data_IF_523501282048
#
_entry.id   IF_523501282048
#
_cell.length_a   1.000
_cell.length_b   1.000
_cell.length_c   1.000
_cell.angle_alpha   90.00
_cell.angle_beta   90.00
_cell.angle_gamma   90.00
#
_symmetry.space_group_name_H-M   'P 1'
#
loop_
_entity.id
_entity.type
_entity.pdbx_description
1 polymer ?
#
# COMPACT_ATOMS: atom_id res chain seq x y z
N UNK A 1 11.52 5.18 -0.93
CA UNK A 1 11.02 4.91 0.63
C UNK A 1 10.71 3.03 0.53
N UNK A 2 10.95 2.74 1.97
CA UNK A 2 10.47 1.29 2.25
C UNK A 2 9.60 1.30 2.99
N UNK A 3 8.81 -0.22 2.71
CA UNK A 3 7.65 -0.45 2.97
C UNK A 3 7.85 -1.81 4.13
N UNK A 4 8.03 -2.00 5.68
CA UNK A 4 8.21 -3.21 6.30
C UNK A 4 7.22 -3.24 7.00
N UNK A 5 6.87 -4.63 6.98
CA UNK A 5 5.39 -5.54 7.14
C UNK A 5 6.22 -6.88 8.27
N UNK A 6 6.08 -6.75 9.23
CA UNK A 6 5.85 -8.25 9.74
C UNK A 6 5.02 -9.38 10.08
N UNK A 7 5.54 -10.47 9.87
CA UNK A 7 3.79 -11.45 10.39
C UNK A 7 3.04 -10.91 11.72
N UNK A 8 1.43 -10.36 11.83
CA UNK A 8 0.86 -10.34 12.77
C UNK A 8 1.39 -8.74 13.54
N UNK A 9 2.23 -8.19 12.86
CA UNK A 9 3.07 -6.74 13.05
C UNK A 9 2.57 -5.48 12.13
N UNK A 10 2.88 -4.53 12.45
CA UNK A 10 2.21 -3.13 11.75
C UNK A 10 2.77 -3.16 10.17
N UNK A 11 1.94 -2.38 9.02
CA UNK A 11 3.42 -1.72 8.20
C UNK A 11 3.63 -0.77 8.65
N UNK A 12 5.09 -0.23 8.52
CA UNK A 12 5.69 0.96 8.18
C UNK A 12 6.41 1.09 7.52
N UNK A 13 6.65 2.73 7.22
CA UNK A 13 7.37 3.22 6.39
C UNK A 13 8.30 3.85 6.95
N UNK A 14 9.86 3.45 6.23
CA UNK A 14 11.00 4.40 6.82
C UNK A 14 11.44 4.95 5.46
N UNK A 15 11.86 6.67 5.82
CA UNK A 15 12.65 7.32 4.56
C UNK A 15 11.53 8.77 5.20
N UNK A 16 10.88 9.58 4.30
CA UNK A 16 11.16 11.15 4.37
C UNK A 16 9.11 11.16 4.76
N UNK A 17 8.41 9.92 4.95
CA UNK A 17 7.43 9.82 5.31
C UNK A 17 7.24 8.66 6.74
N UNK A 18 6.71 9.05 7.68
CA UNK A 18 6.50 7.97 8.85
C UNK A 18 5.12 7.74 8.70
N UNK A 19 4.50 6.76 7.83
CA UNK A 19 3.53 6.22 7.72
C UNK A 19 3.33 4.53 8.98
N UNK A 20 2.08 4.33 9.53
CA UNK A 20 2.16 3.42 10.21
C UNK A 20 0.54 2.83 10.05
N UNK A 21 0.31 1.45 9.59
CA UNK A 21 -0.98 0.84 9.41
C UNK A 21 -0.57 -0.34 10.20
N UNK A 22 -1.89 -0.30 10.82
CA UNK A 22 -2.68 -1.36 11.81
C UNK A 22 -3.27 -2.65 11.12
N UNK A 23 -2.92 -3.13 11.45
CA UNK A 23 -4.34 -4.64 10.35
C UNK A 23 -4.76 -5.64 11.65
N UNK A 24 -6.25 -6.16 10.93
CA UNK A 24 -6.84 -6.57 12.04
C UNK A 24 -7.54 -7.40 10.99
N UNK A 25 -6.82 -8.95 10.92
CA UNK A 25 -7.54 -10.08 9.86
C UNK A 25 -8.25 -10.51 10.93
N UNK A 26 -9.60 -10.91 9.73
CA UNK A 26 -10.72 -11.90 9.86
C UNK A 26 -10.41 -13.22 9.75
N UNK A 27 -11.82 -13.90 9.66
CA UNK A 27 -11.85 -15.30 9.15
C UNK A 27 -11.57 -15.15 7.63
N UNK A 28 -11.54 -16.23 6.62
CA UNK A 28 -11.14 -15.68 4.94
C UNK A 28 -10.29 -14.60 4.86
N UNK A 29 -9.35 -14.09 5.12
CA UNK A 29 -8.60 -13.63 4.49
C UNK A 29 -8.80 -12.16 4.66
N UNK A 30 -9.92 -12.02 4.98
CA UNK A 30 -10.55 -10.90 5.56
C UNK A 30 -9.46 -9.75 6.44
N UNK A 31 -9.44 -8.33 5.80
CA UNK A 31 -8.74 -7.69 6.79
C UNK A 31 -9.18 -6.34 6.74
N UNK A 32 -9.14 -5.83 8.19
CA UNK A 32 -9.83 -4.30 8.32
C UNK A 32 -8.20 -3.42 9.13
N UNK A 33 -8.44 -2.73 8.12
CA UNK A 33 -6.56 -1.87 7.87
C UNK A 33 -6.98 -0.29 8.12
N UNK A 34 -6.07 0.35 9.10
CA UNK A 34 -5.87 1.71 9.67
C UNK A 34 -4.60 2.59 8.89
N UNK A 35 -4.65 3.41 8.86
CA UNK A 35 -3.16 3.94 8.17
C UNK A 35 -3.38 5.07 9.23
N UNK A 36 -2.29 5.33 9.72
CA UNK A 36 -1.29 6.43 10.49
C UNK A 36 -0.89 7.26 10.24
N UNK A 37 -1.03 8.75 10.10
CA UNK A 37 0.64 9.46 10.00
C UNK A 37 1.08 10.07 11.07
N UNK A 38 2.27 9.93 11.50
CA UNK A 38 2.22 9.93 13.59
C UNK A 38 1.22 9.11 13.93
N UNK A 39 0.13 9.97 15.19
CA UNK A 39 -0.88 9.45 15.80
C UNK A 39 -2.27 9.59 14.89
N UNK A 40 -2.13 10.36 14.06
CA UNK A 40 -3.31 10.50 13.45
C UNK A 40 -4.40 9.72 12.34
N UNK A 41 -5.27 8.90 12.71
CA UNK A 41 -5.99 8.20 11.28
C UNK A 41 -6.05 9.07 10.25
N UNK A 42 -5.38 8.90 9.68
CA UNK A 42 -5.69 9.14 7.79
C UNK A 42 -6.57 8.51 7.04
N UNK A 43 -6.59 7.16 7.05
CA UNK A 43 -7.37 6.48 6.62
C UNK A 43 -7.98 5.03 7.04
N UNK A 44 -8.84 4.72 6.57
CA UNK A 44 -9.30 3.14 7.40
C UNK A 44 -10.17 2.32 6.47
N UNK A 45 -10.02 0.75 5.75
CA UNK A 45 -10.58 0.32 4.97
C UNK A 45 -10.85 -1.23 5.14
N UNK A 46 -11.92 -1.34 5.04
CA UNK A 46 -12.04 -3.52 4.96
C UNK A 46 -11.65 -3.79 3.54
N UNK A 47 -10.46 -4.75 3.69
CA UNK A 47 -10.48 -5.58 2.64
C UNK A 47 -10.95 -7.32 2.53
N UNK A 48 -11.69 -7.69 1.59
CA UNK A 48 -12.58 -8.65 1.62
C UNK A 48 -11.50 -9.37 1.05
N UNK A 49 -11.09 -10.84 1.06
CA UNK A 49 -10.13 -11.86 1.40
C UNK A 49 -10.49 -12.79 0.28
N UNK A 50 -12.03 -12.62 0.11
CA UNK A 50 -12.07 -13.37 -1.35
C UNK A 50 -12.44 -13.12 -2.63
N UNK A 51 -12.33 -11.69 -2.25
CA UNK A 51 -12.75 -11.03 -3.70
C UNK A 51 -11.61 -9.99 -3.82
N UNK A 52 -11.04 -9.33 -3.27
CA UNK A 52 -9.58 -8.20 -3.37
C UNK A 52 -10.69 -7.05 -2.88
N UNK A 53 -11.90 -7.01 -2.99
CA UNK A 53 -12.67 -5.97 -3.06
C UNK A 53 -12.15 -4.93 -1.53
N UNK A 54 -12.09 -3.45 -1.70
CA UNK A 54 -11.89 -2.85 -0.68
C UNK A 54 -13.59 -2.12 -0.16
N UNK A 55 -13.41 -1.87 1.15
CA UNK A 55 -15.07 -1.43 1.51
C UNK A 55 -14.86 -0.55 2.14
N UNK A 56 -15.81 0.35 3.03
CA UNK A 56 -16.15 0.95 4.25
C UNK A 56 -14.66 1.90 4.27
N UNK A 57 -14.63 2.66 3.13
CA UNK A 57 -13.11 3.53 3.17
C UNK A 57 -13.85 4.84 4.06
N UNK A 58 -13.17 5.24 4.98
CA UNK A 58 -13.35 6.28 5.74
C UNK A 58 -11.97 7.41 5.09
N UNK A 59 -11.69 8.22 5.03
CA UNK A 59 -11.25 9.17 4.64
C UNK A 59 -10.65 10.13 5.29
N UNK A 60 -9.89 10.57 6.35
CA UNK A 60 -9.37 11.64 6.86
C UNK A 60 -8.50 12.21 6.65
N UNK A 61 -8.27 12.49 5.22
CA UNK A 61 -7.32 13.45 4.53
C UNK A 61 -8.02 14.11 3.99
N UNK A 62 -6.93 16.10 3.89
CA UNK A 62 -7.66 16.99 4.09
C UNK A 62 -7.92 17.15 2.98
N UNK A 63 -7.51 16.37 1.88
CA UNK A 63 -8.43 16.33 0.06
C UNK A 63 -8.16 15.10 -0.07
N UNK A 64 -9.48 15.09 -1.43
CA UNK A 64 -10.11 14.44 -2.01
C UNK A 64 -8.84 12.58 -2.33
N UNK A 65 -9.62 12.05 -1.80
CA UNK A 65 -8.39 10.74 -1.92
C UNK A 65 -9.42 9.51 -1.77
N UNK A 66 -9.61 8.46 -2.92
CA UNK A 66 -10.65 7.36 -3.12
C UNK A 66 -9.99 6.19 -3.28
N UNK A 67 -9.65 5.59 -2.36
CA UNK A 67 -9.43 4.12 -2.71
C UNK A 67 -10.46 2.92 -3.27
N UNK A 68 -10.34 3.23 -4.40
CA UNK A 68 -11.28 1.68 -5.24
C UNK A 68 -11.19 0.83 -5.14
N UNK A 69 -9.49 0.14 -5.03
CA UNK A 69 -9.16 -1.57 -4.82
C UNK A 69 -7.82 -1.27 -4.20
N UNK A 70 -8.02 -2.16 -3.55
CA UNK A 70 -5.98 -2.76 -3.13
C UNK A 70 -5.01 -1.90 -4.27
N UNK A 71 -5.31 -1.86 -5.25
CA UNK A 71 -4.33 -1.50 -6.31
C UNK A 71 -4.67 -0.15 -7.27
N UNK A 72 -5.89 0.71 -6.67
CA UNK A 72 -5.88 1.59 -7.55
C UNK A 72 -6.49 2.34 -6.68
N UNK A 73 -6.25 3.99 -6.83
CA UNK A 73 -7.29 5.12 -6.20
C UNK A 73 -7.26 5.96 -6.95
N UNK A 74 -7.93 6.80 -6.84
CA UNK A 74 -8.16 8.27 -7.32
C UNK A 74 -8.09 9.48 -6.18
N UNK A 75 -7.73 10.67 -6.81
CA UNK A 75 -7.52 12.17 -6.28
C UNK A 75 -7.69 13.14 -6.61
N UNK A 76 -8.79 13.98 -6.95
CA UNK A 76 -8.92 14.44 -7.74
C UNK A 76 -8.88 14.07 -9.51
N UNK A 77 -7.93 14.55 -10.42
CA UNK A 77 -8.27 14.59 -11.75
C UNK A 77 -6.90 13.02 -11.82
N UNK A 78 -6.39 13.07 -10.77
CA UNK A 78 -5.17 11.69 -10.90
C UNK A 78 -5.82 10.40 -10.45
N UNK A 79 -4.99 9.27 -11.24
CA UNK A 79 -5.78 7.86 -11.38
C UNK A 79 -4.27 7.25 -10.79
N UNK A 80 -4.43 6.93 -9.53
CA UNK A 80 -2.90 5.61 -8.96
C UNK A 80 -3.65 4.31 -9.28
N UNK A 81 -2.80 3.47 -9.97
CA UNK A 81 -2.61 2.37 -9.84
C UNK A 81 -1.44 1.35 -9.55
N UNK A 82 -1.38 0.13 -9.03
CA UNK A 82 0.09 -0.58 -9.13
C UNK A 82 -0.41 -1.87 -9.97
N UNK A 83 0.52 -1.71 -10.61
CA UNK A 83 0.33 -3.41 -11.65
C UNK A 83 1.41 -4.24 -10.54
N UNK A 84 1.04 -5.07 -10.75
CA UNK A 84 1.33 -6.79 -9.89
C UNK A 84 2.20 -7.55 -10.98
N UNK A 85 3.84 -7.91 -10.97
CA UNK A 85 4.21 -9.05 -11.25
C UNK A 85 3.80 -10.01 -10.91
N UNK A 86 3.49 -10.71 -11.42
CA UNK A 86 3.18 -12.64 -10.92
C UNK A 86 3.89 -12.99 -10.75
N UNK A 87 5.20 -12.70 -11.40
CA UNK A 87 6.38 -13.96 -10.65
C UNK A 87 7.26 -13.07 -9.80
N UNK A 88 6.48 -11.72 -9.09
CA UNK A 88 7.99 -11.19 -8.11
C UNK A 88 8.28 -12.14 -6.86
N UNK A 89 8.03 -12.93 -6.96
CA UNK A 89 8.44 -14.17 -5.87
C UNK A 89 9.97 -14.90 -6.15
N UNK A 90 10.14 -14.59 -7.63
CA UNK A 90 11.04 -14.88 -7.72
C UNK A 90 12.17 -13.96 -9.01
N UNK A 91 11.93 -12.62 -8.50
CA UNK A 91 12.38 -11.69 -10.13
C UNK A 91 12.75 -10.48 -8.83
N UNK A 92 12.38 -10.70 -7.85
CA UNK A 92 12.39 -9.11 -6.67
C UNK A 92 11.04 -8.17 -7.32
N UNK A 93 11.16 -7.91 -8.53
CA UNK A 93 9.94 -7.01 -9.04
C UNK A 93 8.50 -7.43 -8.50
N UNK A 94 8.17 -6.51 -7.81
CA UNK A 94 6.94 -6.38 -7.34
C UNK A 94 5.79 -5.93 -8.22
N UNK A 95 6.03 -4.83 -9.07
CA UNK A 95 4.87 -4.13 -9.86
C UNK A 95 5.52 -2.66 -10.26
N UNK A 96 5.18 -1.42 -10.62
CA UNK A 96 5.17 -0.64 -11.06
C UNK A 96 4.15 0.35 -10.37
N UNK A 97 4.27 1.23 -9.90
CA UNK A 97 2.93 2.17 -9.38
C UNK A 97 3.22 3.27 -10.83
N UNK A 98 1.95 3.39 -10.79
CA UNK A 98 1.19 4.17 -12.67
C UNK A 98 0.52 5.50 -11.82
N UNK A 99 0.87 6.59 -12.75
CA UNK A 99 0.23 7.59 -12.33
C UNK A 99 -0.48 8.35 -13.83
N UNK A 100 -1.66 8.37 -14.15
CA UNK A 100 -2.80 8.84 -15.05
C UNK A 100 -2.47 7.84 -16.13
N UNK A 101 -1.61 6.27 -16.12
CA UNK A 101 -1.53 5.44 -16.71
C UNK A 101 0.19 5.30 -17.33
N UNK A 102 1.01 6.39 -16.52
CA UNK A 102 2.37 6.69 -16.68
C UNK A 102 3.24 6.17 -15.52
N UNK A 103 4.10 4.95 -16.01
CA UNK A 103 4.77 4.82 -14.54
C UNK A 103 5.88 5.72 -14.21
N UNK A 104 5.54 5.56 -12.70
CA UNK A 104 6.11 6.54 -11.78
C UNK A 104 7.36 6.33 -10.94
N UNK A 105 7.14 4.81 -10.37
CA UNK A 105 8.30 3.99 -9.17
C UNK A 105 7.96 2.85 -9.73
N UNK A 106 9.44 2.17 -9.62
CA UNK A 106 9.07 0.41 -9.57
C UNK A 106 9.30 -0.13 -7.64
N UNK A 107 8.81 -1.05 -7.85
CA UNK A 107 8.16 -1.81 -6.63
C UNK A 107 8.71 -2.50 -6.03
N UNK A 108 10.13 -3.40 -5.75
CA UNK A 108 10.79 -3.95 -5.31
C UNK A 108 10.69 -4.58 -4.18
N UNK A 109 9.83 -5.75 -4.20
CA UNK A 109 9.36 -6.85 -2.89
C UNK A 109 10.87 -7.59 -2.30
N UNK A 110 11.56 -7.46 -1.20
CA UNK A 110 12.07 -8.52 -0.64
C UNK A 110 11.45 -9.55 0.64
N UNK A 111 11.43 -10.85 0.33
CA UNK A 111 10.62 -11.81 1.12
C UNK A 111 11.75 -11.84 2.45
N UNK A 112 11.16 -11.58 3.55
CA UNK A 112 12.32 -12.25 4.96
C UNK A 112 11.49 -13.27 5.67
N UNK A 113 12.50 -14.04 6.52
CA UNK A 113 11.78 -15.58 7.01
C UNK A 113 10.77 -15.04 8.00
N UNK A 114 10.05 -14.01 8.20
CA UNK A 114 9.04 -13.07 9.17
C UNK A 114 8.35 -12.18 8.80
N UNK A 115 8.04 -11.81 7.32
CA UNK A 115 7.28 -10.90 6.53
C UNK A 115 8.05 -10.30 5.21
N UNK A 116 8.03 -8.79 5.05
CA UNK A 116 8.32 -8.48 3.72
C UNK A 116 8.94 -7.57 3.99
N UNK A 117 9.78 -7.12 2.99
CA UNK A 117 10.16 -4.96 2.37
C UNK A 117 10.10 -5.00 1.28
N UNK A 118 9.01 -3.98 1.01
CA UNK A 118 9.17 -3.49 0.21
C UNK A 118 9.68 -2.09 -0.70
N UNK A 119 10.52 -2.06 -1.52
CA UNK A 119 10.66 -0.64 -1.59
C UNK A 119 10.15 -0.44 -2.99
N UNK A 120 9.78 0.90 -2.86
CA UNK A 120 9.24 2.27 -4.14
C UNK A 120 10.12 2.90 -4.78
N UNK A 121 11.03 2.88 -5.72
CA UNK A 121 12.20 3.40 -6.46
C UNK A 121 11.64 4.09 -7.45
N UNK A 122 11.52 5.62 -7.62
CA UNK A 122 11.19 6.29 -8.52
C UNK A 122 11.89 6.28 -9.57
N UNK A 123 11.05 6.40 -11.47
CA UNK A 123 11.59 6.14 -11.97
C UNK A 123 12.51 7.31 -13.18
N UNK A 124 12.23 8.47 -12.55
CA UNK A 124 12.53 9.80 -12.71
C UNK A 124 12.19 10.99 -11.72
N UNK A 125 13.50 11.34 -11.35
CA UNK A 125 13.70 12.41 -9.94
C UNK A 125 13.34 11.99 -8.83
N UNK A 126 13.11 12.88 -7.79
CA UNK A 126 12.44 12.87 -6.61
C UNK A 126 10.73 13.04 -6.85
N UNK A 127 10.04 11.87 -6.58
CA UNK A 127 7.93 12.14 -6.16
C UNK A 127 8.21 13.45 -5.09
N UNK A 128 7.54 14.31 -5.64
CA UNK A 128 6.43 15.52 -4.77
C UNK A 128 5.99 14.33 -3.90
N UNK A 129 5.81 15.62 -2.41
CA UNK A 129 5.48 14.85 -1.19
C UNK A 129 4.33 14.53 -0.88
N UNK A 130 3.14 15.07 -1.87
CA UNK A 130 1.66 14.74 -1.65
C UNK A 130 1.79 13.60 -2.91
N UNK A 131 2.71 12.77 -3.84
CA UNK A 131 2.38 12.08 -4.46
C UNK A 131 2.80 10.72 -3.52
N UNK A 132 4.04 11.28 -3.16
CA UNK A 132 4.58 10.25 -2.07
C UNK A 132 4.05 9.38 -1.20
N UNK A 133 2.91 10.76 -0.24
CA UNK A 133 1.69 10.21 0.93
C UNK A 133 0.63 8.97 0.14
N UNK A 134 0.30 9.89 -1.11
CA UNK A 134 -0.73 8.88 -1.57
C UNK A 134 -0.66 7.94 -2.35
N UNK A 135 0.65 7.43 -2.82
CA UNK A 135 1.28 6.52 -3.08
C UNK A 135 1.54 5.46 -1.79
N UNK A 136 1.70 5.85 -1.13
CA UNK A 136 2.03 4.73 -0.02
C UNK A 136 1.20 4.28 0.86
N UNK A 137 0.09 5.21 0.56
CA UNK A 137 -1.26 4.68 1.01
C UNK A 137 -1.59 3.71 0.25
N UNK A 138 -1.85 3.34 -1.17
CA UNK A 138 -1.95 2.96 -1.73
C UNK A 138 -0.73 1.59 -1.72
N UNK A 139 0.29 1.78 -1.89
CA UNK A 139 1.28 0.61 -1.32
C UNK A 139 0.69 -0.39 -0.28
N UNK A 140 0.33 0.69 0.94
CA UNK A 140 -0.09 0.09 2.00
C UNK A 140 -1.17 -1.17 2.04
N UNK A 141 -2.25 -0.41 1.47
CA UNK A 141 -3.44 -0.91 1.23
C UNK A 141 -3.34 -2.52 0.50
N UNK A 142 -2.04 -2.31 -0.43
CA UNK A 142 -1.74 -3.22 -1.61
C UNK A 142 -1.21 -4.50 -1.23
N UNK A 143 -0.18 -4.08 -0.06
CA UNK A 143 0.27 -5.59 0.50
C UNK A 143 -0.17 -5.88 1.94
N UNK A 144 -1.08 -4.89 2.62
CA UNK A 144 -1.73 -5.26 3.64
C UNK A 144 -1.87 -7.16 4.11
N UNK A 145 -1.86 -7.67 3.01
CA UNK A 145 -2.37 -9.26 3.37
C UNK A 145 -0.99 -9.99 2.86
N UNK A 146 0.36 -9.37 2.42
CA UNK A 146 0.97 -10.01 1.05
C UNK A 146 2.01 -10.43 2.09
N UNK A 147 2.33 -10.39 3.28
CA UNK A 147 3.14 -10.97 4.18
C UNK A 147 2.71 -12.67 5.11
N UNK A 148 1.36 -13.19 4.38
CA UNK A 148 1.17 -14.25 4.72
C UNK A 148 0.54 -14.43 5.86
N UNK A 149 0.59 -13.51 6.53
CA UNK A 149 -0.26 -12.89 7.90
C UNK A 149 -2.13 -13.16 7.77
N UNK A 150 -2.51 -13.49 6.78
CA UNK A 150 -4.06 -13.88 6.50
C UNK A 150 -3.39 -15.48 6.59
N UNK A 151 -4.95 -16.13 7.67
CA UNK A 151 -4.56 -17.09 8.22
C UNK A 151 -5.35 -18.06 7.14
#
# INVERSE_FOLDING_TARGET
>A
MIFKSRIFEEIVTDGPLMLKAERKFGWFGNCDVKIYLAETQTMSFHINGTTDKVSKVVNGLDYPYELVSRNKAVSGDDQYFITNNRNYLFSENYGELLINGQPKAKLLLKQKLFGIELTMLPLHGELDQDVKLKSAILIMANIADLDGSSP
#
